data_IF_314907043060
#
_entry.id   IF_314907043060
#
_cell.length_a   1.000
_cell.length_b   1.000
_cell.length_c   1.000
_cell.angle_alpha   90.00
_cell.angle_beta   90.00
_cell.angle_gamma   90.00
#
_symmetry.space_group_name_H-M   'P 1'
#
loop_
_entity.id
_entity.type
_entity.pdbx_description
1 polymer ?
#
# COMPACT_ATOMS: atom_id res chain seq x y z
N UNK A 1 -34.15 2.36 11.66
CA UNK A 1 -32.85 2.13 11.05
C UNK A 1 -32.03 2.74 10.06
N UNK A 2 -32.69 3.56 9.51
CA UNK A 2 -32.27 4.65 8.38
C UNK A 2 -31.58 5.75 9.38
N UNK A 3 -30.17 5.27 9.26
CA UNK A 3 -29.42 6.52 9.94
C UNK A 3 -28.01 7.04 8.83
N UNK A 4 -27.98 7.89 8.24
CA UNK A 4 -27.08 8.16 6.98
C UNK A 4 -26.42 8.53 8.51
N UNK A 5 -24.78 8.51 8.32
CA UNK A 5 -23.92 9.30 8.98
C UNK A 5 -24.11 10.55 9.29
N UNK A 6 -24.72 11.25 10.03
CA UNK A 6 -24.67 12.50 9.97
C UNK A 6 -22.98 13.37 9.31
N UNK A 7 -23.41 14.01 8.60
CA UNK A 7 -21.99 14.82 7.70
C UNK A 7 -21.45 15.20 8.63
N UNK A 8 -19.89 15.05 8.79
CA UNK A 8 -19.14 15.59 9.86
C UNK A 8 -18.98 17.06 9.25
N UNK A 9 -19.46 17.88 9.96
CA UNK A 9 -19.19 19.39 10.09
C UNK A 9 -18.40 19.46 8.82
N UNK A 10 -19.18 20.13 7.54
CA UNK A 10 -18.43 20.35 6.56
C UNK A 10 -17.71 21.80 6.36
N UNK A 11 -17.72 22.84 6.89
CA UNK A 11 -17.25 23.80 7.01
C UNK A 11 -17.15 24.67 8.59
N UNK A 12 -15.96 25.74 9.08
CA UNK A 12 -16.37 26.03 10.34
C UNK A 12 -17.53 26.30 11.11
N UNK A 13 -18.65 27.19 9.91
CA UNK A 13 -19.80 27.34 10.47
C UNK A 13 -20.81 26.73 10.82
N UNK A 14 -20.40 25.35 10.32
CA UNK A 14 -21.40 24.33 11.15
C UNK A 14 -21.02 23.89 12.56
N UNK A 15 -19.80 23.88 12.91
CA UNK A 15 -19.22 23.46 13.86
C UNK A 15 -19.50 24.83 15.10
N UNK A 16 -19.33 25.93 14.76
CA UNK A 16 -20.05 27.35 15.69
C UNK A 16 -21.38 27.06 15.54
N UNK A 17 -22.05 26.73 14.37
CA UNK A 17 -23.71 26.72 15.04
C UNK A 17 -23.88 25.30 15.89
N UNK A 18 -23.31 24.14 15.50
CA UNK A 18 -23.10 22.81 16.35
C UNK A 18 -23.35 23.42 18.29
N UNK A 19 -21.89 23.73 18.01
CA UNK A 19 -21.55 24.50 19.44
C UNK A 19 -22.14 24.93 20.31
N UNK A 20 -23.25 26.68 19.62
CA UNK A 20 -23.55 27.35 19.66
C UNK A 20 -25.18 26.76 20.17
N UNK A 21 -25.84 25.79 19.30
CA UNK A 21 -27.18 25.41 19.76
C UNK A 21 -26.93 24.13 21.00
N UNK A 22 -25.11 23.68 21.36
CA UNK A 22 -25.08 22.62 22.25
C UNK A 22 -25.28 24.04 23.30
N UNK A 23 -24.78 24.50 23.69
CA UNK A 23 -24.70 25.64 25.00
C UNK A 23 -25.80 26.20 25.11
N UNK A 24 -26.98 26.51 24.14
CA UNK A 24 -27.77 27.21 24.19
C UNK A 24 -28.96 25.30 24.51
N UNK A 25 -28.76 24.43 24.56
CA UNK A 25 -29.47 23.01 25.17
C UNK A 25 -29.21 22.97 26.73
N UNK A 26 -27.92 23.38 27.16
CA UNK A 26 -27.23 23.17 28.33
C UNK A 26 -27.33 24.34 29.55
N UNK A 27 -28.15 25.60 28.72
CA UNK A 27 -28.28 26.65 29.44
C UNK A 27 -30.13 26.78 29.57
N UNK A 28 -30.42 25.70 28.69
CA UNK A 28 -32.03 26.16 28.41
C UNK A 28 -32.96 26.28 29.71
N UNK A 29 -32.53 24.57 31.00
CA UNK A 29 -32.78 24.31 31.95
C UNK A 29 -32.35 25.11 33.24
N UNK A 30 -31.56 25.93 33.26
CA UNK A 30 -30.85 26.88 33.98
C UNK A 30 -31.92 27.70 34.67
N UNK A 31 -32.92 28.39 33.94
CA UNK A 31 -34.32 28.88 34.32
C UNK A 31 -35.67 27.94 33.51
N UNK A 32 -36.14 27.88 34.69
CA UNK A 32 -37.58 27.24 34.32
C UNK A 32 -38.35 27.43 35.29
N UNK A 33 -39.95 27.20 35.06
CA UNK A 33 -40.87 27.00 35.83
C UNK A 33 -41.92 25.82 36.12
N UNK A 34 -42.15 25.00 36.80
CA UNK A 34 -43.08 24.22 37.94
C UNK A 34 -44.42 24.89 38.16
N UNK A 35 -45.64 24.29 37.41
CA UNK A 35 -47.04 25.02 37.54
C UNK A 35 -47.95 23.85 37.35
N UNK A 36 -49.05 23.95 38.14
CA UNK A 36 -50.32 23.04 38.31
C UNK A 36 -51.06 23.66 37.07
N UNK A 37 -52.15 22.97 36.76
CA UNK A 37 -53.11 23.86 35.99
C UNK A 37 -54.29 22.32 35.72
N UNK A 38 -55.48 22.82 35.60
CA UNK A 38 -56.60 22.00 35.65
C UNK A 38 -56.72 21.85 33.91
N UNK A 39 -56.38 22.90 32.95
CA UNK A 39 -56.74 22.55 31.85
C UNK A 39 -55.99 21.50 30.81
N UNK A 40 -57.17 21.08 30.49
CA UNK A 40 -56.82 19.36 30.06
C UNK A 40 -56.23 19.61 28.32
N UNK A 41 -56.07 20.53 28.24
CA UNK A 41 -55.44 21.27 26.63
C UNK A 41 -54.17 21.21 26.79
N UNK A 42 -53.33 21.28 27.51
CA UNK A 42 -51.92 22.02 27.81
C UNK A 42 -51.31 20.61 27.76
N UNK A 43 -50.52 20.38 26.68
CA UNK A 43 -49.84 19.60 26.62
C UNK A 43 -47.75 19.60 26.38
N UNK A 44 -47.34 18.53 26.52
CA UNK A 44 -45.70 18.88 25.75
C UNK A 44 -45.42 19.71 24.50
N UNK A 45 -44.97 20.81 24.10
CA UNK A 45 -44.49 21.71 23.07
C UNK A 45 -45.59 22.77 23.30
N UNK A 46 -46.43 22.78 24.21
CA UNK A 46 -47.31 23.82 24.45
C UNK A 46 -46.41 25.42 24.57
N UNK A 47 -46.64 26.34 24.02
CA UNK A 47 -46.41 27.77 24.69
C UNK A 47 -47.26 28.41 25.35
N UNK A 48 -46.71 28.74 26.68
CA UNK A 48 -47.83 29.77 27.76
C UNK A 48 -46.95 31.24 28.09
N UNK A 49 -48.09 31.64 28.35
CA UNK A 49 -47.73 32.99 28.56
C UNK A 49 -47.99 33.56 29.72
N UNK A 50 -46.92 33.35 31.13
CA UNK A 50 -47.32 33.40 31.96
C UNK A 50 -47.00 35.07 32.76
N UNK A 51 -48.21 35.50 33.86
CA UNK A 51 -48.21 36.87 34.10
C UNK A 51 -48.30 36.28 36.16
N UNK A 52 -47.77 37.33 36.53
CA UNK A 52 -48.11 38.00 38.23
C UNK A 52 -48.52 38.86 38.50
N UNK A 53 -49.37 38.52 39.30
CA UNK A 53 -50.33 39.47 40.40
C UNK A 53 -49.46 40.17 41.16
N UNK A 54 -48.88 41.38 41.11
CA UNK A 54 -48.08 42.13 42.29
C UNK A 54 -48.89 42.77 43.45
N UNK A 55 -49.18 43.16 44.22
CA UNK A 55 -49.52 44.18 45.02
C UNK A 55 -48.89 45.51 45.38
N UNK A 56 -48.73 46.31 44.47
CA UNK A 56 -48.77 47.74 44.42
C UNK A 56 -49.45 48.43 45.31
N UNK A 57 -48.67 49.01 46.55
CA UNK A 57 -49.70 49.17 48.13
C UNK A 57 -51.27 49.71 47.48
N UNK A 58 -51.85 49.54 48.58
CA UNK A 58 -53.11 49.29 49.26
C UNK A 58 -54.02 49.90 47.68
N UNK A 59 -54.40 48.87 47.18
CA UNK A 59 -56.08 48.74 46.27
C UNK A 59 -56.01 48.54 45.07
N UNK A 60 -54.45 48.48 44.13
CA UNK A 60 -54.33 48.28 42.89
C UNK A 60 -53.16 46.83 42.69
N UNK A 61 -54.03 46.23 42.02
CA UNK A 61 -53.26 45.06 41.83
C UNK A 61 -53.20 45.06 40.05
N UNK A 62 -51.72 45.22 39.68
CA UNK A 62 -50.98 45.44 38.54
C UNK A 62 -50.17 43.91 37.95
N UNK A 63 -51.23 43.48 37.09
CA UNK A 63 -51.08 42.60 36.42
C UNK A 63 -49.67 42.08 35.09
N UNK A 64 -48.10 41.83 36.07
CA UNK A 64 -47.10 41.81 35.23
C UNK A 64 -46.67 40.38 34.16
N UNK A 65 -46.28 40.53 33.10
CA UNK A 65 -45.78 39.49 32.31
C UNK A 65 -44.49 38.89 33.04
N UNK A 66 -44.65 37.65 33.42
CA UNK A 66 -43.41 37.01 33.09
C UNK A 66 -42.68 36.76 32.37
N UNK A 67 -43.35 36.58 30.76
CA UNK A 67 -42.64 35.82 29.62
C UNK A 67 -43.60 34.61 29.11
N UNK A 68 -43.31 34.26 27.86
CA UNK A 68 -43.75 33.18 27.39
C UNK A 68 -43.05 31.76 27.71
N UNK A 69 -43.27 30.52 28.06
CA UNK A 69 -42.46 29.67 28.07
C UNK A 69 -43.18 28.64 27.54
N UNK A 70 -41.99 27.43 26.95
CA UNK A 70 -42.69 25.90 26.46
C UNK A 70 -42.54 25.21 27.20
N UNK A 71 -43.65 24.41 27.14
CA UNK A 71 -43.81 23.46 28.19
C UNK A 71 -42.73 22.22 27.36
N UNK A 72 -41.71 21.12 28.55
CA UNK A 72 -41.01 20.73 28.17
C UNK A 72 -41.41 19.09 28.70
N UNK A 73 -41.59 19.08 30.39
CA UNK A 73 -42.24 18.04 30.99
C UNK A 73 -43.53 18.22 31.26
N UNK A 74 -44.41 17.15 31.36
CA UNK A 74 -46.10 17.15 31.87
C UNK A 74 -46.33 15.80 32.34
N UNK A 75 -46.83 15.72 33.85
CA UNK A 75 -47.85 14.60 34.22
C UNK A 75 -49.02 15.12 34.28
N UNK A 76 -49.78 14.21 33.56
CA UNK A 76 -51.48 13.84 34.25
C UNK A 76 -51.88 13.46 35.19
N UNK A 77 -52.74 13.55 35.90
CA UNK A 77 -53.44 13.12 37.14
C UNK A 77 -54.69 13.48 37.11
N UNK A 78 -55.69 11.88 37.09
CA UNK A 78 -57.14 11.88 36.93
C UNK A 78 -57.36 10.70 38.16
N UNK A 79 -57.90 11.58 39.18
CA UNK A 79 -58.26 10.81 40.52
C UNK A 79 -60.45 10.38 40.07
N UNK A 80 -60.56 9.42 41.03
CA UNK A 80 -61.61 8.37 40.82
C UNK A 80 -62.99 9.40 40.81
N UNK A 81 -63.24 10.84 41.20
CA UNK A 81 -64.03 11.48 41.31
C UNK A 81 -64.19 12.67 39.78
N UNK A 82 -63.59 11.94 38.61
CA UNK A 82 -63.08 12.80 37.61
C UNK A 82 -62.22 14.36 37.88
N UNK A 83 -61.61 14.43 38.17
CA UNK A 83 -60.62 15.64 39.02
C UNK A 83 -59.45 15.57 38.63
N UNK A 84 -58.98 16.20 37.29
CA UNK A 84 -58.10 16.51 36.22
C UNK A 84 -57.21 17.48 36.61
N UNK A 85 -55.86 17.38 37.21
CA UNK A 85 -54.77 18.19 37.23
C UNK A 85 -53.60 17.27 36.58
N UNK A 86 -52.57 18.88 35.62
CA UNK A 86 -51.50 18.63 35.51
C UNK A 86 -50.70 19.86 35.87
N UNK A 87 -49.21 18.67 36.26
CA UNK A 87 -47.97 19.13 36.41
C UNK A 87 -47.14 19.54 35.90
N UNK A 88 -46.63 20.69 35.01
CA UNK A 88 -45.85 20.85 33.99
C UNK A 88 -44.77 21.44 34.30
N UNK A 89 -43.56 21.33 33.33
CA UNK A 89 -42.15 21.96 33.58
C UNK A 89 -41.99 22.64 32.00
N UNK A 90 -41.68 24.25 32.45
CA UNK A 90 -41.78 25.00 30.86
C UNK A 90 -40.49 25.44 31.10
N UNK A 91 -39.41 25.75 29.97
CA UNK A 91 -38.64 26.44 29.88
C UNK A 91 -38.82 28.01 29.13
N UNK A 92 -37.97 29.15 29.39
CA UNK A 92 -38.31 30.68 28.51
C UNK A 92 -38.38 29.82 27.00
N UNK A 93 -39.55 30.37 25.76
CA UNK A 93 -39.62 30.40 24.79
C UNK A 93 -38.89 30.89 24.17
N UNK A 94 -37.64 31.56 24.48
CA UNK A 94 -36.57 32.14 23.47
C UNK A 94 -35.33 31.26 23.49
N UNK A 95 -35.20 30.09 24.01
CA UNK A 95 -34.24 28.98 23.80
C UNK A 95 -34.29 28.83 22.61
N UNK A 96 -32.78 28.78 22.15
CA UNK A 96 -32.84 28.26 20.47
C UNK A 96 -32.82 27.27 20.30
N UNK A 97 -32.53 26.18 21.66
CA UNK A 97 -32.52 24.91 21.71
C UNK A 97 -32.63 23.95 22.19
N UNK A 98 -33.96 22.99 22.81
CA UNK A 98 -34.21 22.23 23.88
C UNK A 98 -33.35 21.90 24.23
N UNK A 99 -33.31 21.02 25.43
CA UNK A 99 -32.40 20.94 26.55
C UNK A 99 -32.29 19.24 26.24
N UNK A 100 -30.62 19.20 25.70
CA UNK A 100 -30.34 17.63 25.16
C UNK A 100 -31.34 16.51 26.32
N UNK A 101 -31.70 15.44 25.50
CA UNK A 101 -32.02 13.92 26.24
C UNK A 101 -30.55 13.12 26.93
N UNK A 102 -30.45 13.02 27.53
CA UNK A 102 -29.75 12.20 28.97
C UNK A 102 -29.70 11.46 28.74
N UNK A 103 -29.27 10.65 27.15
CA UNK A 103 -29.10 9.30 26.65
C UNK A 103 -27.35 8.88 26.68
N UNK A 104 -27.28 7.61 26.89
CA UNK A 104 -25.59 7.18 26.56
C UNK A 104 -25.40 7.01 25.23
N UNK A 105 -24.53 7.45 24.84
CA UNK A 105 -23.89 7.48 23.50
C UNK A 105 -23.37 6.30 23.48
N UNK A 106 -23.95 5.07 22.36
CA UNK A 106 -23.17 3.97 21.98
C UNK A 106 -21.50 4.41 21.76
N UNK A 107 -20.77 3.30 22.53
CA UNK A 107 -19.41 2.58 22.29
C UNK A 107 -19.04 2.09 21.56
N UNK A 108 -18.53 1.85 20.28
CA UNK A 108 -18.18 0.57 19.68
C UNK A 108 -16.59 0.20 20.05
N UNK A 109 -16.42 -1.07 20.77
CA UNK A 109 -15.07 -1.88 20.49
C UNK A 109 -15.08 -2.28 19.07
N UNK A 110 -13.50 -2.75 19.64
CA UNK A 110 -12.40 -3.33 18.16
C UNK A 110 -13.97 -4.77 17.12
N UNK A 111 -13.75 -4.50 16.05
CA UNK A 111 -14.75 -5.61 15.34
C UNK A 111 -13.94 -5.86 14.25
N UNK A 112 -14.28 -7.43 13.86
CA UNK A 112 -13.79 -7.96 13.06
C UNK A 112 -14.83 -7.20 11.73
N UNK A 113 -14.33 -7.47 10.54
CA UNK A 113 -15.17 -7.09 9.03
C UNK A 113 -14.40 -7.70 7.83
N UNK A 114 -15.35 -8.07 6.86
CA UNK A 114 -14.73 -8.43 5.58
C UNK A 114 -14.59 -7.48 4.76
N UNK A 115 -13.55 -7.21 4.07
CA UNK A 115 -13.61 -6.14 2.99
C UNK A 115 -14.16 -6.45 2.08
N UNK A 116 -14.87 -5.08 0.79
CA UNK A 116 -16.14 -5.79 0.15
C UNK A 116 -15.61 -5.22 -0.68
N UNK A 117 -14.45 -3.40 -1.03
CA UNK A 117 -13.90 -3.01 -1.62
C UNK A 117 -12.57 -2.44 -1.38
N UNK A 118 -11.49 -2.30 -2.58
CA UNK A 118 -10.74 -1.79 -1.95
C UNK A 118 -10.13 -0.76 -3.54
N UNK A 119 -11.48 -0.49 -4.04
CA UNK A 119 -11.44 0.20 -5.12
C UNK A 119 -11.84 1.79 -4.74
N UNK A 120 -10.66 2.45 -4.19
CA UNK A 120 -11.31 3.61 -3.87
C UNK A 120 -11.31 4.88 -4.90
N UNK A 121 -12.32 5.47 -5.42
CA UNK A 121 -12.01 6.67 -6.32
C UNK A 121 -11.58 7.51 -6.07
N UNK A 122 -10.89 7.78 -5.12
CA UNK A 122 -9.72 8.93 -4.94
C UNK A 122 -8.47 8.63 -4.59
N UNK A 123 -8.74 7.20 -4.65
CA UNK A 123 -7.15 6.23 -4.47
C UNK A 123 -6.32 6.70 -3.47
N UNK A 124 -7.24 7.00 -2.38
CA UNK A 124 -6.23 7.41 -0.88
C UNK A 124 -6.27 5.99 -0.41
N UNK A 125 -6.23 4.64 -0.54
CA UNK A 125 -5.74 3.46 -0.13
C UNK A 125 -6.68 3.20 0.95
N UNK A 126 -8.06 3.68 0.94
CA UNK A 126 -9.04 3.46 1.85
C UNK A 126 -10.15 2.03 1.38
N UNK A 127 -10.70 1.72 2.11
CA UNK A 127 -11.43 0.44 2.10
C UNK A 127 -13.05 0.47 2.47
N UNK A 128 -13.80 -0.41 1.68
CA UNK A 128 -14.87 -0.70 1.96
C UNK A 128 -15.44 -2.02 2.80
N UNK A 129 -16.18 -2.17 3.96
CA UNK A 129 -15.87 -3.38 4.83
C UNK A 129 -17.14 -3.49 5.24
N UNK A 130 -17.91 -4.82 5.65
CA UNK A 130 -18.84 -5.23 6.25
C UNK A 130 -18.69 -6.19 7.46
N UNK A 131 -19.03 -5.47 8.49
CA UNK A 131 -18.73 -6.37 10.22
C UNK A 131 -19.66 -7.41 10.11
N UNK A 132 -19.80 -8.12 10.81
CA UNK A 132 -20.59 -9.32 11.23
C UNK A 132 -22.30 -9.10 11.31
N UNK A 133 -22.15 -8.25 12.31
CA UNK A 133 -23.99 -8.20 12.47
C UNK A 133 -24.59 -7.75 11.27
N UNK A 134 -24.17 -6.82 10.19
CA UNK A 134 -24.39 -6.24 8.85
C UNK A 134 -25.03 -7.20 8.02
N UNK A 135 -26.14 -6.97 7.42
CA UNK A 135 -26.59 -8.05 6.48
C UNK A 135 -26.75 -7.48 4.99
N UNK A 136 -27.12 -8.43 4.02
CA UNK A 136 -27.23 -7.98 2.74
C UNK A 136 -25.85 -7.14 2.22
N UNK A 137 -26.35 -6.42 1.49
CA UNK A 137 -25.81 -4.98 0.58
C UNK A 137 -25.43 -3.74 1.58
N UNK A 138 -24.92 -4.06 2.89
CA UNK A 138 -24.65 -3.02 4.29
C UNK A 138 -23.55 -2.76 4.16
N UNK A 139 -22.68 -2.09 3.76
CA UNK A 139 -21.35 -1.36 4.04
C UNK A 139 -20.89 -0.35 4.85
N UNK A 140 -19.83 -0.08 4.56
CA UNK A 140 -19.24 0.93 5.50
C UNK A 140 -19.44 2.05 4.10
N UNK A 141 -19.21 3.10 4.61
CA UNK A 141 -17.98 4.37 3.41
C UNK A 141 -16.95 3.99 3.59
N UNK A 142 -15.95 4.80 2.89
CA UNK A 142 -14.41 4.18 2.72
C UNK A 142 -14.08 4.87 4.37
N UNK A 143 -13.15 3.63 4.74
CA UNK A 143 -12.51 3.56 5.95
C UNK A 143 -10.72 3.34 5.82
N UNK A 144 -10.52 4.28 6.49
CA UNK A 144 -8.91 4.43 6.40
C UNK A 144 -8.23 3.21 6.69
N UNK A 145 -6.96 3.18 6.07
CA UNK A 145 -6.19 1.64 6.56
C UNK A 145 -5.20 2.28 7.35
N UNK A 146 -4.87 1.84 8.20
CA UNK A 146 -3.81 1.88 9.39
C UNK A 146 -2.38 0.80 8.85
N UNK A 147 -1.26 1.86 8.49
CA UNK A 147 -0.03 1.27 7.87
C UNK A 147 1.49 1.69 8.70
N UNK A 148 2.08 0.67 8.93
CA UNK A 148 2.93 0.48 10.01
C UNK A 148 3.98 2.01 9.47
N UNK A 149 4.30 2.53 8.44
CA UNK A 149 4.80 4.22 7.67
C UNK A 149 3.55 4.80 6.70
N UNK A 150 3.55 5.74 7.14
CA UNK A 150 2.46 6.31 6.54
C UNK A 150 2.46 8.20 6.05
N UNK A 151 3.23 8.30 5.83
CA UNK A 151 4.37 9.94 5.85
C UNK A 151 4.32 10.37 4.46
N UNK A 152 4.87 11.63 4.24
CA UNK A 152 5.15 12.33 3.02
C UNK A 152 6.69 13.65 3.90
N UNK A 153 7.32 13.33 3.00
CA UNK A 153 8.65 14.29 3.02
C UNK A 153 8.55 15.41 2.03
N UNK A 154 9.70 16.57 1.97
CA UNK A 154 9.76 17.56 1.21
C UNK A 154 10.23 16.71 -0.54
N UNK A 155 10.94 15.66 -0.14
CA UNK A 155 11.29 15.25 -1.47
C UNK A 155 10.62 14.07 -2.37
N UNK A 156 9.55 13.49 -1.22
CA UNK A 156 8.10 12.47 -1.39
C UNK A 156 7.53 12.99 -0.96
N UNK A 157 6.27 13.49 -1.86
CA UNK A 157 5.06 14.60 -1.90
C UNK A 157 3.63 13.19 -1.67
N UNK A 158 3.71 12.08 -2.13
CA UNK A 158 2.49 11.02 -1.87
C UNK A 158 3.50 9.43 -1.16
N UNK A 159 2.73 8.90 -0.73
CA UNK A 159 3.19 8.11 0.75
C UNK A 159 4.45 7.64 0.41
N UNK A 160 5.51 8.21 1.70
CA UNK A 160 6.76 7.39 1.84
C UNK A 160 6.03 6.26 3.34
N UNK A 161 6.43 5.09 2.98
CA UNK A 161 6.38 3.92 3.79
C UNK A 161 5.54 3.16 3.20
N UNK A 162 4.69 2.13 3.64
CA UNK A 162 4.23 0.83 3.49
C UNK A 162 3.18 1.19 2.79
N UNK A 163 2.62 0.42 1.62
CA UNK A 163 1.65 0.36 0.81
C UNK A 163 1.05 -0.90 0.66
N UNK A 164 0.35 -1.82 1.15
CA UNK A 164 -0.59 -2.58 1.31
C UNK A 164 -1.94 -2.67 2.10
N UNK A 165 -2.55 -2.56 1.04
CA UNK A 165 -4.29 -2.24 1.14
C UNK A 165 -4.47 -3.76 1.30
N UNK A 166 -5.78 -4.15 2.24
CA UNK A 166 -6.40 -5.76 2.47
C UNK A 166 -7.23 -5.79 0.78
N UNK A 167 -7.38 -6.85 0.34
CA UNK A 167 -7.77 -7.54 -0.63
C UNK A 167 -9.36 -7.57 -0.57
N UNK A 168 -9.94 -7.58 -1.37
CA UNK A 168 -11.58 -7.81 -1.12
C UNK A 168 -11.87 -9.55 -1.32
N UNK A 169 -12.22 -9.51 -0.25
CA UNK A 169 -12.67 -11.47 0.81
C UNK A 169 -11.58 -11.32 1.69
N UNK A 170 -10.84 -10.34 2.08
CA UNK A 170 -9.60 -10.47 3.38
C UNK A 170 -10.60 -10.20 5.00
N UNK A 171 -10.07 -10.81 5.71
CA UNK A 171 -10.69 -10.62 7.28
C UNK A 171 -9.67 -9.35 7.66
N UNK A 172 -10.27 -8.34 8.11
CA UNK A 172 -9.50 -6.95 8.78
C UNK A 172 -10.74 -7.28 10.23
N UNK A 173 -9.41 -6.15 11.06
CA UNK A 173 -9.96 -5.52 12.56
C UNK A 173 -9.74 -4.08 12.30
N UNK A 174 -11.07 -3.57 12.79
CA UNK A 174 -11.55 -2.21 12.60
C UNK A 174 -11.61 -1.83 13.63
N UNK A 175 -10.71 -0.77 14.38
CA UNK A 175 -10.62 0.07 15.67
C UNK A 175 -12.09 1.43 15.46
N UNK A 176 -12.22 1.67 16.29
CA UNK A 176 -13.41 3.11 16.54
C UNK A 176 -12.39 4.11 16.94
N UNK A 177 -12.51 5.51 16.57
CA UNK A 177 -11.74 6.45 17.08
C UNK A 177 -12.32 7.16 18.52
N UNK A 178 -11.95 6.80 19.68
CA UNK A 178 -12.57 7.59 20.82
C UNK A 178 -13.39 6.66 21.35
N UNK A 179 -14.10 4.70 20.27
CA UNK A 179 -14.91 3.85 20.79
C UNK A 179 -16.48 4.53 19.66
N UNK A 180 -16.38 5.46 18.90
CA UNK A 180 -17.37 6.34 18.18
C UNK A 180 -17.52 5.11 16.90
N UNK A 181 -18.87 4.96 16.68
CA UNK A 181 -19.09 3.73 15.78
C UNK A 181 -19.15 4.44 14.36
N UNK A 182 -19.31 5.95 14.47
CA UNK A 182 -19.51 6.13 13.25
C UNK A 182 -17.54 7.06 12.96
N UNK A 183 -16.69 6.46 13.50
CA UNK A 183 -15.22 6.70 13.45
C UNK A 183 -14.15 5.08 13.16
N UNK A 184 -14.39 4.66 12.23
CA UNK A 184 -13.97 3.38 12.11
C UNK A 184 -12.99 3.49 11.37
N UNK A 185 -11.83 2.87 11.90
CA UNK A 185 -10.32 2.67 11.03
C UNK A 185 -10.09 0.99 10.73
N UNK A 186 -9.44 0.83 9.83
CA UNK A 186 -8.83 -0.86 9.90
C UNK A 186 -7.37 -0.77 10.08
N UNK A 187 -7.37 -1.33 11.75
CA UNK A 187 -5.63 -1.81 12.34
C UNK A 187 -5.07 -2.56 11.66
N UNK A 188 -5.52 -3.75 11.14
CA UNK A 188 -5.22 -4.77 10.23
C UNK A 188 -5.45 -5.68 10.05
N UNK A 189 -5.09 -6.67 8.89
CA UNK A 189 -5.73 -7.58 8.17
C UNK A 189 -5.30 -9.18 9.37
N UNK A 190 -6.50 -9.68 9.20
CA UNK A 190 -6.19 -11.44 10.16
C UNK A 190 -6.12 -12.71 9.22
N UNK A 191 -4.99 -13.55 9.67
CA UNK A 191 -4.93 -14.54 9.34
C UNK A 191 -6.47 -15.47 9.84
N UNK A 192 -6.86 -16.34 8.77
CA UNK A 192 -8.01 -17.06 8.84
C UNK A 192 -7.52 -18.69 8.72
N UNK A 193 -7.85 -19.90 8.76
CA UNK A 193 -7.91 -21.24 8.55
C UNK A 193 -7.36 -21.80 7.02
N UNK A 194 -7.52 -20.88 6.32
CA UNK A 194 -6.70 -20.69 4.84
C UNK A 194 -5.05 -19.56 4.40
N UNK A 195 -5.73 -18.54 5.31
CA UNK A 195 -4.50 -17.35 4.67
C UNK A 195 -3.27 -18.04 5.33
N UNK A 196 -3.49 -18.36 6.93
CA UNK A 196 -2.03 -18.43 7.85
C UNK A 196 -1.38 -19.35 7.07
N UNK A 197 -0.02 -18.48 6.68
CA UNK A 197 1.18 -19.27 6.30
C UNK A 197 2.45 -18.45 6.89
N UNK A 198 2.99 -19.70 7.53
CA UNK A 198 4.31 -18.90 8.52
C UNK A 198 4.14 -19.61 10.00
N UNK A 199 4.88 -19.31 10.72
CA UNK A 199 4.44 -20.40 11.79
C UNK A 199 5.55 -21.65 12.36
N UNK A 200 5.26 -22.43 13.41
CA UNK A 200 5.84 -24.25 13.15
C UNK A 200 6.50 -23.54 14.21
N UNK A 201 7.11 -25.06 14.84
CA UNK A 201 8.70 -25.10 14.86
C UNK A 201 9.42 -24.69 14.73
N UNK A 202 10.37 -23.84 15.51
CA UNK A 202 11.41 -22.88 15.03
C UNK A 202 11.02 -21.31 15.04
N UNK A 203 9.60 -21.25 13.80
CA UNK A 203 9.38 -20.04 13.45
C UNK A 203 10.24 -19.33 12.48
N UNK A 204 10.85 -20.44 11.70
CA UNK A 204 12.32 -20.01 10.96
C UNK A 204 11.96 -19.25 9.27
N UNK A 205 10.42 -19.25 9.18
CA UNK A 205 10.75 -18.67 7.80
C UNK A 205 9.49 -17.42 7.85
N UNK A 206 10.14 -16.34 7.58
CA UNK A 206 9.67 -15.33 7.36
C UNK A 206 9.06 -14.80 5.90
N UNK A 207 8.04 -14.45 5.81
CA UNK A 207 7.72 -13.53 4.21
C UNK A 207 7.08 -12.55 3.58
N UNK A 208 6.97 -12.13 2.63
CA UNK A 208 6.33 -10.92 2.66
C UNK A 208 6.18 -11.58 0.75
N UNK A 209 4.37 -11.64 0.51
CA UNK A 209 4.10 -12.34 -0.44
C UNK A 209 2.66 -11.44 -1.10
N UNK A 210 3.20 -10.78 -1.94
CA UNK A 210 2.01 -9.75 -3.03
C UNK A 210 0.72 -11.02 -3.60
N UNK A 211 -0.44 -10.48 -3.57
CA UNK A 211 -1.57 -10.90 -3.91
C UNK A 211 -1.40 -11.75 -5.38
N UNK A 212 -0.32 -11.99 -6.07
CA UNK A 212 0.01 -12.58 -7.47
C UNK A 212 0.94 -13.54 -7.42
N UNK A 213 1.46 -13.70 -6.48
CA UNK A 213 2.67 -14.65 -5.01
C UNK A 213 3.98 -14.36 -5.74
N UNK A 214 4.13 -12.99 -6.00
CA UNK A 214 5.57 -12.46 -5.94
C UNK A 214 6.37 -12.37 -4.30
N UNK A 215 6.88 -12.87 -3.85
CA UNK A 215 7.61 -13.21 -2.54
C UNK A 215 8.48 -12.37 -2.19
N UNK A 216 9.27 -12.34 -1.35
CA UNK A 216 10.43 -12.13 -0.43
C UNK A 216 10.58 -13.01 0.85
N UNK A 217 11.18 -14.24 0.74
CA UNK A 217 11.20 -14.95 1.77
C UNK A 217 12.99 -15.13 2.39
N UNK A 218 12.59 -15.33 3.96
CA UNK A 218 14.04 -15.09 4.34
C UNK A 218 13.48 -17.18 5.08
N UNK A 219 15.01 -17.10 5.34
CA UNK A 219 14.83 -18.92 6.07
C UNK A 219 16.16 -18.84 6.76
N UNK A 220 15.41 -18.81 8.12
CA UNK A 220 16.33 -18.77 9.99
C UNK A 220 17.14 -19.70 9.91
N UNK A 221 16.63 -21.06 9.47
CA UNK A 221 17.08 -22.39 9.55
C UNK A 221 18.33 -22.63 8.59
N UNK A 222 18.55 -21.85 7.89
CA UNK A 222 19.75 -22.29 7.07
C UNK A 222 20.62 -20.82 6.81
N UNK A 223 19.89 -19.70 7.08
CA UNK A 223 20.47 -18.26 6.96
C UNK A 223 19.78 -17.73 5.47
N UNK A 224 18.98 -18.58 4.91
CA UNK A 224 18.72 -17.77 3.29
C UNK A 224 18.06 -17.00 3.26
N UNK A 225 18.33 -16.24 2.07
CA UNK A 225 16.96 -15.29 1.46
C UNK A 225 16.55 -15.23 -0.13
N UNK A 226 15.17 -15.52 -0.13
CA UNK A 226 15.12 -15.98 -2.04
C UNK A 226 13.94 -14.50 -2.23
N UNK A 227 14.55 -13.71 -3.32
CA UNK A 227 13.46 -13.00 -3.91
C UNK A 227 12.94 -13.56 -4.95
N UNK A 228 11.51 -14.18 -5.61
CA UNK A 228 11.08 -14.89 -6.88
C UNK A 228 9.49 -14.00 -6.69
N UNK A 229 9.02 -14.51 -8.12
CA UNK A 229 7.83 -14.50 -9.25
C UNK A 229 7.52 -15.62 -9.06
N UNK A 230 6.13 -15.69 -9.50
CA UNK A 230 4.73 -17.04 -9.54
C UNK A 230 5.65 -17.45 -11.10
N UNK A 231 6.60 -17.30 -11.67
CA UNK A 231 7.31 -17.40 -13.12
C UNK A 231 8.43 -17.68 -13.56
N UNK A 232 8.98 -18.66 -11.54
CA UNK A 232 10.10 -19.28 -11.59
C UNK A 232 11.19 -18.20 -12.11
N UNK A 233 11.29 -16.95 -11.68
CA UNK A 233 12.23 -15.83 -11.47
C UNK A 233 12.51 -15.82 -10.42
N UNK A 234 14.05 -15.62 -9.88
CA UNK A 234 14.42 -15.93 -8.61
C UNK A 234 15.72 -15.39 -8.35
N UNK A 235 16.18 -14.77 -7.50
CA UNK A 235 16.97 -13.95 -6.81
C UNK A 235 17.67 -14.96 -5.33
N UNK A 236 18.59 -16.28 -5.14
CA UNK A 236 18.49 -16.77 -3.83
C UNK A 236 19.96 -16.75 -3.65
N UNK A 237 20.22 -16.50 -2.43
CA UNK A 237 21.01 -16.51 -1.37
C UNK A 237 21.01 -17.45 -0.53
N UNK A 238 22.12 -18.68 -0.43
CA UNK A 238 21.65 -20.00 0.07
C UNK A 238 22.38 -19.97 1.66
N UNK A 239 22.83 -18.50 2.42
CA UNK A 239 23.76 -18.83 3.62
C UNK A 239 24.70 -19.28 3.68
N UNK A 240 24.98 -20.19 2.86
CA UNK A 240 26.57 -20.37 2.90
C UNK A 240 27.70 -19.46 1.74
N UNK A 241 26.97 -18.93 1.50
CA UNK A 241 27.95 -17.51 0.34
C UNK A 241 27.71 -17.92 -1.02
N UNK A 242 26.81 -19.07 -1.10
CA UNK A 242 26.10 -18.67 -2.66
C UNK A 242 25.28 -17.81 -2.81
N UNK A 243 25.06 -17.10 -4.30
CA UNK A 243 24.00 -16.49 -5.08
C UNK A 243 23.56 -16.98 -5.91
N UNK A 244 22.37 -17.04 -6.26
CA UNK A 244 22.11 -17.50 -8.03
C UNK A 244 20.78 -16.94 -8.23
N UNK A 245 21.19 -16.36 -9.21
CA UNK A 245 20.06 -15.39 -10.58
C UNK A 245 19.30 -16.46 -11.19
N UNK A 246 18.54 -17.15 -11.24
CA UNK A 246 17.23 -17.92 -12.25
C UNK A 246 16.51 -17.78 -12.89
N UNK A 247 15.98 -17.41 -13.93
CA UNK A 247 15.04 -17.40 -15.05
C UNK A 247 14.37 -18.16 -16.20
N UNK A 248 13.21 -18.36 -16.59
CA UNK A 248 12.84 -19.02 -17.14
C UNK A 248 13.55 -19.17 -18.75
N UNK A 249 13.57 -18.09 -19.21
CA UNK A 249 13.88 -17.02 -20.82
C UNK A 249 14.82 -16.45 -20.96
N UNK A 250 15.26 -15.50 -19.80
CA UNK A 250 16.31 -14.62 -20.54
C UNK A 250 16.69 -13.58 -19.18
N UNK A 251 18.14 -13.41 -19.01
CA UNK A 251 18.60 -12.92 -18.24
C UNK A 251 18.98 -11.47 -18.87
N UNK A 252 18.80 -10.16 -18.47
CA UNK A 252 19.47 -8.64 -19.26
C UNK A 252 20.54 -8.05 -18.28
N UNK A 253 21.17 -7.61 -18.28
CA UNK A 253 22.66 -6.51 -17.76
C UNK A 253 22.55 -5.92 -18.58
N UNK A 254 21.87 -4.48 -18.51
CA UNK A 254 22.34 -3.67 -19.51
C UNK A 254 22.79 -2.26 -19.04
N UNK A 255 23.25 -1.39 -19.58
CA UNK A 255 24.41 0.57 -19.05
C UNK A 255 24.60 0.99 -19.93
N UNK A 256 23.05 2.00 -21.04
CA UNK A 256 23.57 2.54 -22.29
C UNK A 256 23.09 1.36 -23.16
N UNK A 257 24.47 1.30 -24.18
CA UNK A 257 24.62 0.51 -25.10
C UNK A 257 25.21 -0.79 -24.77
N UNK A 258 25.74 -1.39 -23.15
CA UNK A 258 26.23 -2.39 -23.34
C UNK A 258 25.57 -3.26 -22.54
N UNK A 259 25.75 -4.53 -22.61
CA UNK A 259 24.94 -5.12 -22.38
C UNK A 259 25.44 -6.51 -22.12
N UNK A 260 25.07 -7.80 -21.15
CA UNK A 260 25.46 -9.03 -20.92
C UNK A 260 24.05 -9.80 -20.89
N UNK A 261 23.82 -10.32 -22.15
CA UNK A 261 22.61 -11.65 -22.47
C UNK A 261 22.75 -12.53 -22.00
N UNK A 262 21.80 -13.77 -20.88
CA UNK A 262 21.50 -14.74 -20.95
C UNK A 262 20.50 -15.70 -21.48
N UNK A 263 20.45 -16.56 -22.68
CA UNK A 263 18.85 -16.97 -22.98
C UNK A 263 19.11 -18.46 -22.74
N UNK A 264 17.39 -19.01 -22.76
CA UNK A 264 17.01 -19.94 -22.35
C UNK A 264 17.64 -21.17 -23.25
N UNK A 265 18.16 -20.72 -24.33
CA UNK A 265 18.87 -22.06 -25.62
C UNK A 265 20.38 -22.20 -25.15
N UNK A 266 20.65 -21.36 -24.42
CA UNK A 266 22.06 -21.60 -23.67
C UNK A 266 23.12 -20.25 -24.18
N UNK A 267 22.76 -19.68 -25.21
CA UNK A 267 23.58 -18.34 -25.60
C UNK A 267 23.23 -17.18 -24.72
N UNK A 268 25.06 -17.21 -25.14
CA UNK A 268 25.55 -15.95 -24.06
C UNK A 268 25.78 -14.50 -25.00
N UNK A 269 25.03 -13.56 -25.12
CA UNK A 269 25.98 -12.28 -25.55
C UNK A 269 26.24 -11.26 -24.92
N UNK A 270 27.59 -10.75 -24.62
CA UNK A 270 28.51 -9.85 -24.25
C UNK A 270 28.60 -8.50 -25.58
N UNK A 271 27.81 -7.31 -25.35
CA UNK A 271 28.22 -6.07 -25.97
C UNK A 271 28.66 -5.05 -25.77
N UNK A 272 29.69 -3.91 -26.09
CA UNK A 272 30.12 -3.23 -25.41
C UNK A 272 30.98 -2.56 -26.43
N UNK A 273 31.12 -1.09 -26.36
CA UNK A 273 32.49 -0.13 -27.02
C UNK A 273 33.22 -0.31 -27.09
N UNK A 274 33.87 -0.99 -25.34
CA UNK A 274 35.13 -1.92 -25.26
C UNK A 274 35.40 -3.01 -24.54
N UNK A 275 35.69 -4.21 -25.24
CA UNK A 275 35.35 -5.13 -23.79
C UNK A 275 37.01 -5.79 -23.57
N UNK A 276 37.48 -5.10 -22.26
CA UNK A 276 38.57 -5.39 -21.52
C UNK A 276 38.73 -6.70 -20.96
N UNK A 277 39.58 -7.98 -21.51
CA UNK A 277 39.44 -9.09 -20.61
C UNK A 277 41.00 -9.71 -19.86
N UNK A 278 41.56 -9.61 -18.74
CA UNK A 278 42.56 -9.77 -18.13
C UNK A 278 42.53 -10.75 -16.88
N UNK A 279 43.69 -11.15 -16.79
CA UNK A 279 44.02 -12.11 -15.77
C UNK A 279 45.39 -13.26 -16.01
N UNK A 280 45.54 -13.82 -15.21
CA UNK A 280 47.05 -13.97 -14.98
C UNK A 280 47.03 -15.66 -16.46
N UNK A 281 46.07 -16.12 -16.19
CA UNK A 281 45.68 -17.09 -17.50
C UNK A 281 44.10 -16.74 -17.84
N UNK A 282 44.16 -16.32 -19.50
CA UNK A 282 43.17 -16.60 -20.09
C UNK A 282 43.26 -17.51 -21.22
N UNK A 283 41.58 -18.68 -21.46
CA UNK A 283 41.38 -19.45 -22.20
C UNK A 283 40.30 -20.02 -22.80
N UNK A 284 40.00 -20.19 -23.84
CA UNK A 284 38.70 -19.90 -24.40
C UNK A 284 38.76 -21.46 -24.94
N UNK A 285 38.27 -22.12 -25.25
CA UNK A 285 37.49 -23.63 -25.97
C UNK A 285 36.13 -23.90 -26.41
N UNK A 286 36.05 -24.19 -27.21
CA UNK A 286 34.71 -24.09 -27.99
C UNK A 286 34.78 -25.75 -28.77
N UNK A 287 33.63 -26.46 -28.84
CA UNK A 287 33.36 -27.58 -29.04
C UNK A 287 33.73 -28.01 -30.53
N UNK A 288 33.08 -27.03 -31.42
CA UNK A 288 33.02 -26.94 -32.50
C UNK A 288 33.69 -25.89 -33.59
N UNK A 289 33.75 -24.56 -32.95
CA UNK A 289 34.92 -23.25 -33.26
C UNK A 289 35.15 -22.55 -32.10
N UNK A 290 36.29 -21.37 -32.24
CA UNK A 290 36.37 -20.37 -31.90
C UNK A 290 36.47 -19.57 -33.31
N UNK A 291 35.92 -18.35 -33.04
CA UNK A 291 36.28 -17.25 -34.00
C UNK A 291 36.49 -15.48 -33.17
N UNK A 292 37.59 -14.96 -33.58
CA UNK A 292 37.59 -13.95 -33.05
C UNK A 292 38.16 -13.31 -34.20
N UNK A 293 37.44 -11.87 -34.61
CA UNK A 293 37.31 -10.77 -36.11
C UNK A 293 36.65 -9.84 -35.43
N UNK A 294 37.42 -8.44 -36.57
CA UNK A 294 36.50 -7.33 -36.94
C UNK A 294 35.15 -7.63 -37.87
N UNK A 295 34.25 -7.07 -38.12
CA UNK A 295 33.38 -6.59 -38.88
C UNK A 295 32.00 -6.33 -38.49
N UNK A 296 30.80 -6.51 -38.73
CA UNK A 296 29.91 -5.56 -38.74
C UNK A 296 28.52 -7.49 -38.38
N UNK A 297 27.92 -7.49 -37.45
CA UNK A 297 26.86 -8.85 -37.26
C UNK A 297 28.02 -9.99 -36.88
N UNK A 298 27.41 -11.04 -36.34
CA UNK A 298 28.03 -12.28 -36.58
C UNK A 298 28.94 -13.03 -36.93
N UNK A 299 29.20 -12.44 -37.72
CA UNK A 299 30.07 -13.32 -38.78
C UNK A 299 31.09 -12.23 -39.49
N UNK A 300 32.57 -12.12 -38.97
CA UNK A 300 33.67 -11.26 -39.08
C UNK A 300 34.49 -11.58 -40.61
N UNK A 301 34.71 -10.23 -41.11
CA UNK A 301 35.00 -9.95 -42.47
C UNK A 301 36.90 -10.96 -42.19
N UNK A 302 37.56 -10.76 -41.22
CA UNK A 302 38.67 -10.16 -40.93
C UNK A 302 38.96 -11.36 -39.28
N UNK A 303 40.15 -12.10 -39.13
CA UNK A 303 40.39 -12.44 -37.82
C UNK A 303 40.61 -13.37 -37.73
N UNK A 304 40.96 -14.51 -36.78
CA UNK A 304 41.57 -15.61 -36.24
C UNK A 304 39.96 -16.54 -36.55
N UNK A 305 40.20 -17.75 -36.97
CA UNK A 305 39.17 -18.91 -36.97
C UNK A 305 39.66 -20.55 -36.68
N UNK A 306 39.37 -20.85 -35.57
CA UNK A 306 39.55 -22.17 -35.31
C UNK A 306 38.56 -23.50 -35.75
N UNK A 307 38.71 -24.33 -36.43
CA UNK A 307 37.74 -25.19 -35.94
C UNK A 307 38.29 -26.62 -35.63
N UNK A 308 37.68 -28.12 -35.27
CA UNK A 308 38.99 -29.38 -35.04
C UNK A 308 39.68 -29.28 -36.33
N UNK A 309 39.97 -28.97 -37.07
CA UNK A 309 40.80 -29.33 -38.40
C UNK A 309 41.74 -28.02 -39.04
N UNK A 310 41.32 -26.62 -38.44
CA UNK A 310 42.09 -25.39 -39.86
C UNK A 310 41.99 -24.89 -38.54
N UNK A 311 43.05 -24.24 -38.48
CA UNK A 311 43.54 -22.67 -38.02
C UNK A 311 43.63 -22.17 -38.99
N UNK A 312 42.83 -20.68 -39.43
CA UNK A 312 42.71 -20.07 -40.82
C UNK A 312 42.93 -18.08 -39.81
N UNK A 313 44.08 -18.04 -40.38
CA UNK A 313 44.28 -16.39 -40.28
C UNK A 313 44.15 -15.49 -41.38
N UNK A 314 43.14 -14.81 -41.34
CA UNK A 314 42.35 -14.03 -42.50
C UNK A 314 43.09 -12.13 -42.26
N UNK A 315 43.91 -11.73 -42.76
CA UNK A 315 43.86 -10.20 -42.35
C UNK A 315 44.37 -9.83 -43.61
N UNK A 316 44.04 -7.84 -44.26
CA UNK A 316 45.05 -7.34 -44.39
C UNK A 316 46.65 -7.62 -44.77
N UNK A 317 46.83 -7.70 -43.09
CA UNK A 317 48.39 -7.67 -42.87
C UNK A 317 48.26 -8.20 -41.76
N UNK A 318 49.03 -9.55 -41.49
CA UNK A 318 49.45 -10.48 -41.12
C UNK A 318 50.62 -10.39 -39.67
N UNK A 319 51.17 -9.77 -38.84
CA UNK A 319 52.25 -9.81 -38.39
C UNK A 319 52.66 -10.69 -37.09
N UNK A 320 53.58 -11.68 -37.34
CA UNK A 320 54.19 -12.58 -36.26
C UNK A 320 55.66 -12.73 -35.82
N UNK A 321 55.75 -12.38 -35.05
CA UNK A 321 57.36 -11.55 -34.53
C UNK A 321 57.62 -12.53 -33.26
N UNK A 322 58.33 -13.20 -33.37
CA UNK A 322 59.36 -13.98 -32.31
C UNK A 322 59.89 -13.23 -31.33
N UNK A 323 60.44 -12.95 -30.27
CA UNK A 323 61.66 -11.89 -29.53
C UNK A 323 62.81 -12.88 -29.15
N UNK A 324 62.58 -14.90 -29.29
CA UNK A 324 63.61 -15.49 -29.27
C UNK A 324 63.50 -16.08 -30.19
N UNK A 325 62.62 -16.86 -30.81
CA UNK A 325 62.41 -17.77 -31.83
C UNK A 325 60.84 -17.69 -32.04
N UNK A 326 60.49 -18.03 -33.66
CA UNK A 326 59.11 -18.81 -34.46
C UNK A 326 59.14 -19.96 -35.11
N UNK A 327 58.57 -20.99 -34.48
CA UNK A 327 58.61 -22.06 -35.23
C UNK A 327 57.35 -22.72 -36.34
N UNK A 328 57.54 -23.08 -37.15
CA UNK A 328 56.56 -22.99 -38.04
C UNK A 328 56.71 -24.34 -38.83
N UNK A 329 55.87 -25.72 -38.78
CA UNK A 329 56.10 -27.18 -39.10
C UNK A 329 54.94 -27.69 -38.99
N UNK A 330 55.27 -28.89 -39.85
CA UNK A 330 54.23 -30.01 -40.07
C UNK A 330 54.66 -31.26 -39.77
N UNK A 331 54.32 -31.78 -39.21
CA UNK A 331 54.52 -33.44 -38.49
C UNK A 331 54.83 -34.25 -39.41
N UNK A 332 53.55 -34.40 -40.17
CA UNK A 332 53.38 -35.63 -41.51
C UNK A 332 52.66 -35.02 -42.48
N UNK A 333 52.72 -33.50 -42.65
CA UNK A 333 52.23 -32.90 -44.00
C UNK A 333 53.44 -32.36 -44.91
N UNK A 334 52.21 -30.89 -45.35
CA UNK A 334 53.24 -30.18 -45.49
C UNK A 334 53.39 -28.70 -45.32
N UNK A 335 54.46 -28.04 -44.80
CA UNK A 335 54.21 -26.69 -44.95
C UNK A 335 54.79 -25.66 -46.25
N UNK A 336 53.51 -25.18 -46.47
CA UNK A 336 53.62 -24.20 -47.93
C UNK A 336 53.72 -22.76 -47.66
N UNK A 337 55.03 -22.05 -48.04
CA UNK A 337 54.67 -20.45 -47.87
C UNK A 337 54.53 -20.11 -49.14
N UNK A 338 53.50 -19.66 -49.35
CA UNK A 338 53.14 -18.99 -51.02
C UNK A 338 52.52 -17.68 -51.05
N UNK A 339 52.94 -16.43 -52.32
CA UNK A 339 52.31 -15.47 -52.15
C UNK A 339 51.74 -14.85 -53.29
N UNK A 340 51.41 -14.34 -54.22
CA UNK A 340 51.04 -13.95 -55.36
C UNK A 340 51.88 -13.32 -56.13
N UNK A 341 53.00 -12.69 -55.32
CA UNK A 341 53.52 -11.67 -55.88
C UNK A 341 55.24 -11.89 -55.53
N UNK A 342 55.43 -11.56 -54.13
CA UNK A 342 56.88 -12.42 -53.64
C UNK A 342 56.81 -12.66 -52.49
N UNK A 343 57.78 -13.80 -52.29
CA UNK A 343 58.08 -14.17 -51.08
C UNK A 343 59.58 -13.70 -50.63
N UNK A 344 59.49 -13.07 -49.49
CA UNK A 344 61.06 -12.92 -48.81
C UNK A 344 61.30 -13.38 -48.05
N UNK A 345 62.52 -14.34 -48.01
CA UNK A 345 63.31 -14.99 -47.33
C UNK A 345 64.30 -14.12 -46.54
N UNK A 346 64.88 -13.79 -45.47
CA UNK A 346 66.18 -12.69 -44.59
C UNK A 346 66.49 -13.05 -43.65
N UNK A 347 67.80 -13.34 -43.57
CA UNK A 347 68.92 -13.28 -42.04
C UNK A 347 70.47 -13.40 -42.58
N UNK A 348 70.68 -13.40 -41.06
CA UNK A 348 72.51 -13.29 -41.17
C UNK A 348 72.73 -14.93 -41.71
N UNK A 349 71.83 -15.87 -41.83
CA UNK A 349 72.18 -17.33 -42.41
C UNK A 349 71.19 -17.55 -42.43
N UNK A 350 70.60 -18.34 -43.95
CA UNK A 350 69.34 -18.92 -44.28
C UNK A 350 69.95 -20.44 -45.11
N UNK A 351 69.64 -21.38 -44.29
CA UNK A 351 69.75 -22.65 -44.74
C UNK A 351 68.46 -23.67 -45.33
N UNK A 352 68.34 -24.00 -46.27
CA UNK A 352 67.59 -24.36 -46.78
C UNK A 352 68.48 -25.81 -47.79
N UNK A 353 67.72 -26.84 -47.25
CA UNK A 353 68.22 -28.36 -47.34
C UNK A 353 67.43 -29.23 -48.36
#
# INVERSE_FOLDING_TARGET
ARQYSIQRVSSIDDLENYVLLKQAAETAETHYVTAESQDPRLHVGSVISLYSSFLKGVGNLSQESLGDFIIIEMTHEVSESCYYKNRFKAIPGTVMSLPNPKVEMPLAETQMATVLSNADPHGAGRVQVRMNWQTDNMRTSWVRVMTPDGGGSKDVKSNRGFVFIPEVGDQVLLGFRHGDPARPYVMGSLFNGVTGGGGGQGNNCKSLTSRRGSSLKLDDSVGSVTLSDPGKTSIHMDGSGNAIFDSSDKILISCGSATIELHKDGTIKINGKEISVGGTDISMAGTSSIVAGVGEGETPSTGIGMTTTDLNITSAKTCIDGTSETNVSSSSGTTSVTASSEVIVGGSKVKLN
#
